data_IF_200725390821
#
_entry.id   IF_200725390821
#
_cell.length_a   1.000
_cell.length_b   1.000
_cell.length_c   1.000
_cell.angle_alpha   90.00
_cell.angle_beta   90.00
_cell.angle_gamma   90.00
#
_symmetry.space_group_name_H-M   'P 1'
#
loop_
_entity.id
_entity.type
_entity.pdbx_description
1 polymer ?
#
# COMPACT_ATOMS: atom_id res chain seq x y z
N UNK A 1 -33.84 -26.48 7.97
CA UNK A 1 -33.74 -25.35 7.56
C UNK A 1 -32.10 -24.73 6.98
N UNK A 2 -31.32 -24.20 7.56
CA UNK A 2 -29.68 -23.79 7.50
C UNK A 2 -29.09 -25.23 6.77
N UNK A 3 -29.33 -26.19 7.20
CA UNK A 3 -28.99 -27.93 6.89
C UNK A 3 -29.13 -28.13 5.45
N UNK A 4 -30.58 -27.78 4.67
CA UNK A 4 -31.10 -28.02 3.81
C UNK A 4 -30.59 -27.08 2.48
N UNK A 5 -29.59 -25.89 2.72
CA UNK A 5 -28.94 -24.89 1.93
C UNK A 5 -28.07 -25.41 0.69
N UNK A 6 -28.23 -25.35 -0.63
CA UNK A 6 -27.21 -25.88 -1.64
C UNK A 6 -25.60 -25.52 -0.97
N UNK A 7 -24.60 -26.32 -1.52
CA UNK A 7 -23.90 -26.62 -0.96
C UNK A 7 -22.87 -25.26 -1.44
N UNK A 8 -23.49 -24.53 -2.71
CA UNK A 8 -22.80 -23.17 -3.39
C UNK A 8 -23.10 -22.62 -2.51
N UNK A 9 -24.41 -22.28 -2.13
CA UNK A 9 -24.55 -21.27 -1.08
C UNK A 9 -23.64 -21.25 0.26
N UNK A 10 -23.99 -22.20 0.87
CA UNK A 10 -22.98 -22.23 2.23
C UNK A 10 -21.54 -22.24 1.93
N UNK A 11 -21.17 -22.34 0.50
CA UNK A 11 -19.43 -21.95 0.40
C UNK A 11 -19.39 -20.65 0.14
N UNK A 12 -20.00 -19.97 -0.79
CA UNK A 12 -20.40 -18.47 -0.42
C UNK A 12 -20.48 -17.69 0.90
N UNK A 13 -21.56 -18.30 1.55
CA UNK A 13 -21.77 -17.63 3.26
C UNK A 13 -20.50 -18.39 3.92
N UNK A 14 -19.49 -19.09 4.13
CA UNK A 14 -18.36 -19.58 4.71
C UNK A 14 -17.06 -18.90 4.31
N UNK A 15 -17.39 -18.14 2.85
CA UNK A 15 -15.92 -17.77 1.87
C UNK A 15 -15.98 -16.50 2.96
N UNK A 16 -17.07 -15.88 3.81
CA UNK A 16 -16.92 -14.59 4.58
C UNK A 16 -16.40 -14.80 6.04
N UNK A 17 -15.88 -15.83 6.26
CA UNK A 17 -15.52 -16.33 7.35
C UNK A 17 -14.49 -16.11 7.58
N UNK A 18 -13.60 -15.83 8.78
CA UNK A 18 -12.30 -16.30 9.37
C UNK A 18 -12.10 -18.09 9.08
N UNK A 19 -10.84 -17.61 9.30
CA UNK A 19 -10.22 -19.49 8.87
C UNK A 19 -10.66 -20.54 10.49
N UNK A 20 -10.85 -19.92 11.88
CA UNK A 20 -11.20 -20.23 13.01
C UNK A 20 -12.76 -20.66 12.81
N UNK A 21 -13.53 -19.39 12.49
CA UNK A 21 -14.81 -19.64 12.30
C UNK A 21 -15.46 -20.87 11.27
N UNK A 22 -14.68 -21.04 10.23
CA UNK A 22 -14.90 -22.14 9.44
C UNK A 22 -14.67 -23.38 9.62
N UNK A 23 -13.46 -23.47 10.66
CA UNK A 23 -13.23 -25.05 11.42
C UNK A 23 -14.81 -25.09 12.05
N UNK A 24 -14.91 -24.02 13.03
CA UNK A 24 -15.89 -24.39 14.38
C UNK A 24 -17.77 -24.72 13.40
N UNK A 25 -17.84 -24.04 12.19
CA UNK A 25 -18.62 -24.38 11.41
C UNK A 25 -18.71 -25.81 10.55
N UNK A 26 -17.59 -26.18 10.45
CA UNK A 26 -17.48 -27.76 10.08
C UNK A 26 -18.08 -29.08 10.99
N UNK A 27 -18.17 -28.32 12.55
CA UNK A 27 -18.46 -29.15 13.52
C UNK A 27 -19.96 -29.01 13.50
N UNK A 28 -20.55 -28.09 12.92
CA UNK A 28 -22.06 -27.98 12.72
C UNK A 28 -23.01 -29.02 12.56
N UNK A 29 -22.84 -29.48 11.44
CA UNK A 29 -23.33 -30.49 11.00
C UNK A 29 -22.68 -31.23 9.57
N UNK A 30 -23.10 -32.35 8.91
CA UNK A 30 -22.47 -33.01 7.83
C UNK A 30 -22.40 -32.78 6.65
N UNK A 31 -23.40 -31.46 6.42
CA UNK A 31 -23.86 -30.77 5.16
C UNK A 31 -23.02 -29.89 5.16
N UNK A 32 -22.83 -29.14 6.34
CA UNK A 32 -21.93 -27.77 6.72
C UNK A 32 -20.05 -28.66 6.36
N UNK A 33 -19.82 -29.70 7.02
CA UNK A 33 -18.74 -30.43 7.14
C UNK A 33 -17.86 -30.42 5.21
N UNK A 34 -18.56 -31.12 4.69
CA UNK A 34 -19.30 -31.21 3.27
C UNK A 34 -18.77 -30.25 2.32
N UNK A 35 -19.32 -29.11 2.93
CA UNK A 35 -19.23 -27.65 1.83
C UNK A 35 -17.99 -27.06 2.29
N UNK A 36 -17.16 -27.49 3.39
CA UNK A 36 -16.10 -26.74 3.66
C UNK A 36 -14.45 -27.36 2.90
N UNK A 37 -15.06 -28.76 2.46
CA UNK A 37 -14.13 -29.24 1.43
C UNK A 37 -13.84 -28.61 0.27
N UNK A 38 -14.81 -27.93 -0.03
CA UNK A 38 -14.53 -26.87 -1.34
C UNK A 38 -13.33 -26.49 -1.19
N UNK A 39 -12.32 -26.58 -2.91
CA UNK A 39 -11.00 -25.83 -2.86
C UNK A 39 -11.34 -24.63 -2.74
N UNK A 40 -12.33 -23.28 -2.74
CA UNK A 40 -12.37 -22.22 -3.12
C UNK A 40 -12.10 -21.45 -1.83
N UNK A 41 -12.73 -22.19 -0.52
CA UNK A 41 -12.41 -22.08 0.79
C UNK A 41 -10.96 -21.65 1.47
N UNK A 42 -10.62 -22.19 0.32
CA UNK A 42 -8.83 -22.37 0.98
C UNK A 42 -7.40 -22.34 0.02
N UNK A 43 -7.96 -21.46 -0.62
CA UNK A 43 -7.23 -20.92 -2.17
C UNK A 43 -6.45 -19.28 -0.93
N UNK A 44 -6.55 -19.01 -0.28
CA UNK A 44 -5.72 -17.73 0.59
C UNK A 44 -5.99 -18.09 1.85
N UNK A 45 -4.80 -17.92 2.56
CA UNK A 45 -4.05 -18.37 4.31
C UNK A 45 -3.57 -17.01 4.41
N UNK A 46 -3.81 -16.43 4.86
CA UNK A 46 -3.05 -15.40 6.47
C UNK A 46 -2.61 -16.22 7.65
N UNK A 47 -1.44 -16.39 7.69
CA UNK A 47 -0.47 -16.78 9.14
C UNK A 47 -0.08 -15.96 9.63
N UNK A 48 -0.67 -15.56 11.11
CA UNK A 48 0.57 -14.70 12.05
C UNK A 48 1.85 -16.11 12.37
N UNK A 49 2.71 -15.49 12.23
CA UNK A 49 3.88 -16.76 12.69
C UNK A 49 3.85 -16.56 14.46
N UNK A 50 3.73 -15.34 15.07
CA UNK A 50 3.91 -15.32 16.48
C UNK A 50 2.81 -15.87 17.19
N UNK A 51 1.50 -16.21 16.37
CA UNK A 51 0.07 -16.41 17.29
C UNK A 51 -0.05 -18.12 17.12
N UNK A 52 0.06 -18.55 15.72
CA UNK A 52 -0.58 -19.13 14.82
C UNK A 52 0.26 -20.47 14.99
N UNK A 53 1.57 -20.14 14.55
CA UNK A 53 2.61 -21.18 14.57
C UNK A 53 3.46 -21.95 16.07
N UNK A 54 2.50 -21.92 17.08
CA UNK A 54 2.99 -22.20 18.61
C UNK A 54 1.60 -22.43 19.41
N UNK A 55 1.86 -23.24 20.39
CA UNK A 55 0.60 -23.49 20.78
C UNK A 55 0.13 -24.98 20.99
N UNK A 56 0.04 -26.00 21.60
CA UNK A 56 -0.91 -27.30 21.72
C UNK A 56 -1.65 -27.75 20.69
N UNK A 57 -1.65 -26.42 19.74
CA UNK A 57 -2.51 -27.01 18.61
C UNK A 57 -2.11 -26.26 17.39
N UNK A 58 -1.58 -26.62 16.63
CA UNK A 58 -0.87 -25.77 15.52
C UNK A 58 -2.21 -25.93 14.37
N UNK A 59 -2.77 -25.21 14.48
CA UNK A 59 -4.21 -25.13 13.55
C UNK A 59 -3.55 -24.41 11.81
N UNK A 60 -2.75 -23.66 12.22
CA UNK A 60 -2.15 -23.38 10.71
C UNK A 60 -1.59 -24.40 9.67
N UNK A 61 -0.89 -25.21 10.39
CA UNK A 61 -0.14 -26.83 9.79
C UNK A 61 -1.22 -27.85 9.55
N UNK A 62 -2.36 -28.25 10.45
CA UNK A 62 -3.23 -29.32 10.17
C UNK A 62 -3.94 -28.86 8.72
N UNK A 63 -4.64 -27.52 8.55
CA UNK A 63 -4.94 -26.70 7.80
C UNK A 63 -4.22 -27.00 6.32
N UNK A 64 -2.95 -26.50 6.38
CA UNK A 64 -1.85 -27.14 5.35
C UNK A 64 -1.84 -28.14 5.01
N UNK A 65 -1.80 -29.17 6.02
CA UNK A 65 -1.47 -30.77 5.73
C UNK A 65 -3.06 -30.89 4.94
N UNK A 66 -4.03 -30.42 4.93
CA UNK A 66 -5.47 -31.01 4.27
C UNK A 66 -5.33 -30.76 3.56
N UNK A 67 -5.76 -29.19 3.44
CA UNK A 67 -5.88 -28.68 1.76
C UNK A 67 -4.84 -27.62 1.39
N UNK A 68 -3.59 -27.51 1.98
CA UNK A 68 -2.22 -26.81 1.10
C UNK A 68 -2.55 -26.97 -0.23
N UNK A 69 -2.69 -27.89 -1.10
CA UNK A 69 -2.98 -28.19 -2.40
C UNK A 69 -3.86 -27.24 -3.00
N UNK A 70 -4.67 -26.87 -2.41
CA UNK A 70 -5.89 -25.69 -2.94
C UNK A 70 -5.35 -24.50 -2.94
N UNK A 71 -3.96 -24.08 -2.01
CA UNK A 71 -4.01 -23.05 -1.72
C UNK A 71 -2.89 -22.08 -3.11
N UNK A 72 -3.47 -20.82 -2.88
CA UNK A 72 -2.70 -19.99 -4.23
C UNK A 72 -2.29 -18.84 -3.65
N UNK A 73 -2.84 -18.27 -2.69
CA UNK A 73 -2.59 -17.24 -2.01
C UNK A 73 -1.81 -17.57 -0.28
N UNK A 74 -0.63 -16.84 -0.04
CA UNK A 74 -0.25 -17.18 1.47
C UNK A 74 0.32 -15.83 1.73
N UNK A 75 -0.30 -15.74 2.93
CA UNK A 75 0.69 -14.16 3.33
C UNK A 75 1.04 -14.64 5.00
N UNK A 76 2.46 -14.16 5.20
CA UNK A 76 2.90 -14.66 6.11
C UNK A 76 3.20 -13.75 7.12
N UNK A 77 2.56 -12.95 8.13
CA UNK A 77 2.68 -12.05 9.02
C UNK A 77 3.17 -12.14 10.14
N UNK A 78 3.76 -11.07 11.23
CA UNK A 78 4.03 -11.08 12.37
C UNK A 78 3.20 -9.88 13.09
N UNK A 79 2.34 -9.94 13.89
CA UNK A 79 1.08 -9.43 14.78
C UNK A 79 2.62 -7.99 14.80
N UNK A 80 2.28 -7.20 14.92
CA UNK A 80 3.01 -5.76 14.99
C UNK A 80 3.03 -5.66 17.09
N UNK A 81 4.06 -5.36 17.70
CA UNK A 81 5.00 -6.01 18.67
C UNK A 81 4.54 -5.15 19.77
N UNK A 82 3.69 -4.71 20.80
CA UNK A 82 3.73 -4.51 21.86
C UNK A 82 4.46 -4.91 22.99
N UNK A 83 5.28 -5.54 22.19
CA UNK A 83 6.25 -6.83 23.51
C UNK A 83 7.46 -5.99 23.68
N UNK A 84 7.51 -5.62 25.00
CA UNK A 84 9.01 -5.22 25.92
C UNK A 84 10.51 -5.68 24.72
N UNK A 85 11.46 -4.83 24.80
CA UNK A 85 12.84 -5.44 23.77
C UNK A 85 13.64 -7.01 25.02
N UNK A 86 12.77 -6.75 25.98
CA UNK A 86 13.61 -8.14 26.77
C UNK A 86 13.41 -9.46 26.55
N UNK A 87 12.06 -9.78 26.54
CA UNK A 87 10.96 -10.66 26.30
C UNK A 87 11.18 -11.10 24.62
N UNK A 88 11.46 -10.16 23.96
CA UNK A 88 11.68 -10.44 22.19
C UNK A 88 12.57 -11.33 21.35
N UNK A 89 13.70 -11.69 22.23
CA UNK A 89 14.90 -12.38 21.96
C UNK A 89 14.33 -14.30 22.20
N UNK A 90 13.92 -14.42 22.90
CA UNK A 90 13.82 -16.07 23.32
C UNK A 90 12.93 -16.17 22.33
N UNK A 91 11.52 -15.42 22.47
CA UNK A 91 10.75 -16.12 21.90
C UNK A 91 10.66 -15.94 20.28
N UNK A 92 11.39 -14.46 19.59
CA UNK A 92 11.61 -14.48 18.27
C UNK A 92 12.58 -15.69 17.87
N UNK A 93 13.06 -16.15 18.02
CA UNK A 93 14.14 -17.64 17.58
C UNK A 93 13.69 -18.42 17.31
N UNK A 94 12.63 -19.21 18.19
CA UNK A 94 11.76 -20.50 17.91
C UNK A 94 10.23 -19.89 17.53
N UNK A 95 10.57 -18.75 16.96
CA UNK A 95 9.43 -17.92 15.84
C UNK A 95 9.53 -18.33 14.45
N UNK A 96 11.09 -17.74 14.22
CA UNK A 96 12.08 -18.16 13.21
C UNK A 96 11.95 -19.74 12.69
N UNK A 97 12.44 -20.97 13.83
CA UNK A 97 12.19 -22.30 13.91
C UNK A 97 10.82 -22.65 13.30
N UNK A 98 9.30 -21.96 14.22
CA UNK A 98 8.41 -22.59 13.32
C UNK A 98 7.99 -21.72 12.41
N UNK A 99 7.90 -20.79 11.97
CA UNK A 99 7.75 -20.38 10.29
C UNK A 99 9.07 -20.90 9.53
N UNK A 100 10.17 -21.50 9.92
CA UNK A 100 10.62 -22.58 8.51
C UNK A 100 10.18 -23.60 8.75
N UNK A 101 9.70 -23.99 9.44
CA UNK A 101 9.18 -25.79 9.60
C UNK A 101 7.51 -25.75 8.99
N UNK A 102 6.78 -24.42 9.22
CA UNK A 102 6.01 -24.59 8.37
C UNK A 102 6.18 -23.92 7.00
N UNK A 103 6.94 -23.61 6.17
CA UNK A 103 7.36 -23.60 5.28
C UNK A 103 7.11 -24.69 4.53
N UNK A 104 8.45 -25.18 4.98
CA UNK A 104 8.88 -27.00 5.33
C UNK A 104 7.88 -27.85 4.89
N UNK A 105 6.49 -28.22 5.48
CA UNK A 105 5.28 -28.21 5.18
C UNK A 105 4.83 -27.92 4.20
N UNK A 106 4.37 -26.76 4.05
CA UNK A 106 3.79 -25.95 2.61
C UNK A 106 4.84 -26.58 1.62
N UNK A 107 5.72 -26.47 1.42
CA UNK A 107 6.94 -26.80 -0.05
C UNK A 107 6.61 -28.44 0.08
N UNK A 108 6.67 -29.47 1.51
CA UNK A 108 6.25 -31.05 1.16
C UNK A 108 5.13 -31.72 0.39
N UNK A 109 4.15 -30.37 0.46
CA UNK A 109 2.83 -30.55 -0.38
C UNK A 109 2.85 -30.05 -1.87
N UNK A 110 3.90 -29.56 -2.23
CA UNK A 110 3.89 -29.14 -3.53
C UNK A 110 3.19 -27.95 -3.91
N UNK A 111 3.01 -26.85 -3.40
CA UNK A 111 1.61 -25.76 -3.18
C UNK A 111 2.47 -24.89 -4.49
N UNK A 112 1.67 -24.25 -5.20
CA UNK A 112 2.16 -23.53 -5.93
C UNK A 112 1.16 -22.19 -5.65
N UNK A 113 2.05 -21.42 -5.35
CA UNK A 113 1.24 -19.89 -5.30
C UNK A 113 1.36 -19.32 -6.45
N UNK A 114 0.74 -17.95 -6.23
CA UNK A 114 0.31 -17.01 -7.54
C UNK A 114 0.05 -15.40 -6.56
N UNK A 115 0.20 -15.77 -5.07
CA UNK A 115 0.48 -14.51 -4.10
C UNK A 115 1.47 -14.62 -2.88
N UNK A 116 1.96 -14.15 -3.20
CA UNK A 116 3.47 -14.26 -1.52
C UNK A 116 3.12 -12.77 -1.09
N UNK A 117 2.58 -12.71 0.11
CA UNK A 117 3.03 -11.71 1.09
C UNK A 117 3.29 -11.75 2.43
N UNK A 118 4.67 -11.16 2.61
CA UNK A 118 5.03 -10.95 4.00
C UNK A 118 4.91 -9.85 4.26
N UNK A 119 4.42 -9.55 5.50
CA UNK A 119 4.32 -8.27 6.19
C UNK A 119 4.83 -8.01 7.55
N UNK A 120 5.26 -7.16 7.74
CA UNK A 120 5.95 -6.42 9.51
C UNK A 120 7.12 -7.78 10.50
N UNK A 121 7.91 -7.72 8.97
CA UNK A 121 8.93 -9.00 9.41
C UNK A 121 9.97 -8.06 10.13
N UNK A 122 9.80 -7.22 10.42
CA UNK A 122 11.13 -6.47 11.39
C UNK A 122 11.59 -6.99 12.68
N UNK A 123 12.47 -7.16 11.89
CA UNK A 123 13.47 -7.94 13.21
C UNK A 123 14.76 -7.26 13.23
N UNK A 124 14.99 -6.88 14.87
CA UNK A 124 15.86 -6.30 15.27
C UNK A 124 17.41 -6.77 14.89
N UNK A 125 18.64 -6.12 14.75
CA UNK A 125 19.94 -6.19 13.91
C UNK A 125 20.62 -7.38 15.15
N UNK A 126 19.99 -7.65 16.01
CA UNK A 126 20.71 -8.85 17.02
C UNK A 126 19.94 -10.56 16.93
N UNK A 127 19.06 -10.52 16.01
CA UNK A 127 18.30 -11.59 15.58
C UNK A 127 18.83 -13.19 15.27
N UNK A 128 19.81 -13.93 15.66
CA UNK A 128 20.68 -14.63 15.21
C UNK A 128 19.86 -15.95 14.71
N UNK A 129 18.51 -16.46 14.61
CA UNK A 129 17.99 -17.47 13.94
C UNK A 129 17.30 -17.04 12.69
N UNK A 130 17.03 -15.43 12.10
CA UNK A 130 16.75 -14.89 10.98
C UNK A 130 16.98 -15.54 10.09
N UNK A 131 18.41 -16.26 9.89
CA UNK A 131 18.98 -16.76 8.67
C UNK A 131 17.91 -18.78 8.42
N UNK A 132 17.80 -19.09 9.20
CA UNK A 132 16.77 -20.07 9.30
C UNK A 132 15.61 -20.03 8.55
N UNK A 133 14.88 -18.90 8.43
CA UNK A 133 14.12 -18.51 8.08
C UNK A 133 13.74 -17.88 6.75
N UNK A 134 14.96 -17.22 6.59
CA UNK A 134 15.27 -16.64 5.20
C UNK A 134 15.36 -17.98 4.40
N UNK A 135 16.22 -18.94 4.42
CA UNK A 135 16.61 -19.50 3.91
C UNK A 135 15.68 -20.32 4.10
N UNK A 136 15.00 -20.91 5.21
CA UNK A 136 13.41 -21.45 4.88
C UNK A 136 12.53 -20.79 3.18
N UNK A 137 13.08 -19.43 3.48
CA UNK A 137 11.82 -18.66 2.53
C UNK A 137 12.21 -18.97 1.06
N UNK A 138 13.10 -18.51 0.78
CA UNK A 138 14.27 -18.87 -0.49
C UNK A 138 14.16 -20.60 -0.60
N UNK A 139 14.12 -21.20 0.13
CA UNK A 139 14.09 -22.61 -0.57
C UNK A 139 12.65 -22.84 -1.10
N UNK A 140 11.58 -22.05 -0.20
CA UNK A 140 10.20 -22.60 -0.83
C UNK A 140 10.28 -21.84 -1.66
N UNK A 141 10.64 -20.75 -2.30
CA UNK A 141 10.48 -19.86 -3.38
C UNK A 141 11.43 -20.49 -4.38
N UNK A 142 12.33 -20.95 -4.25
CA UNK A 142 12.76 -21.70 -6.01
C UNK A 142 11.79 -22.60 -6.06
N UNK A 143 11.25 -23.21 -5.87
CA UNK A 143 10.22 -23.98 -6.35
C UNK A 143 8.90 -23.59 -6.72
N UNK A 144 8.52 -22.58 -6.55
CA UNK A 144 7.61 -21.77 -6.96
C UNK A 144 7.86 -21.07 -8.50
N UNK A 145 6.35 -21.67 -9.75
CA UNK A 145 6.68 -20.77 -10.97
C UNK A 145 5.56 -20.38 -11.40
N UNK A 146 4.43 -19.85 -10.21
CA UNK A 146 3.29 -19.59 -11.11
C UNK A 146 3.16 -18.20 -10.09
N UNK A 147 4.09 -17.64 -9.43
CA UNK A 147 4.02 -16.27 -8.79
C UNK A 147 4.12 -15.35 -9.72
N UNK A 148 2.44 -14.61 -9.21
CA UNK A 148 2.29 -13.19 -9.99
C UNK A 148 2.24 -11.99 -9.04
N UNK A 149 2.39 -12.41 -8.24
CA UNK A 149 2.21 -11.40 -6.57
C UNK A 149 3.02 -11.73 -5.98
N UNK A 150 4.42 -10.90 -5.57
CA UNK A 150 5.26 -10.92 -4.16
C UNK A 150 5.15 -9.40 -3.81
N UNK A 151 4.64 -9.28 -2.40
CA UNK A 151 4.71 -8.49 -1.23
C UNK A 151 5.63 -8.84 -0.28
N UNK A 152 6.78 -7.61 -0.23
CA UNK A 152 7.82 -7.52 0.95
C UNK A 152 7.71 -6.47 1.59
N UNK A 153 6.26 -6.47 2.56
CA UNK A 153 5.98 -5.32 2.93
C UNK A 153 6.43 -5.06 4.11
N UNK A 154 7.18 -4.19 4.63
CA UNK A 154 7.45 -3.71 5.94
C UNK A 154 8.48 -4.69 6.41
N UNK A 155 9.33 -5.72 5.64
CA UNK A 155 10.24 -6.78 6.73
C UNK A 155 11.54 -6.52 7.10
N UNK A 156 12.08 -5.00 6.39
CA UNK A 156 13.31 -4.39 7.32
C UNK A 156 14.23 -5.33 6.88
N UNK A 157 14.67 -6.06 5.80
CA UNK A 157 15.32 -6.56 5.59
C UNK A 157 16.80 -6.25 4.97
N UNK A 158 18.33 -6.53 5.29
CA UNK A 158 19.53 -6.21 4.52
C UNK A 158 19.44 -6.05 2.66
N UNK A 159 19.62 -5.48 2.17
CA UNK A 159 19.63 -5.56 0.64
C UNK A 159 20.27 -7.06 -0.18
N UNK A 160 21.25 -7.43 1.00
CA UNK A 160 21.78 -8.66 0.24
C UNK A 160 20.62 -10.09 0.53
N UNK A 161 19.83 -9.85 1.13
CA UNK A 161 18.51 -10.90 1.81
C UNK A 161 17.54 -10.66 0.73
N UNK A 162 17.60 -9.40 0.91
CA UNK A 162 15.73 -8.80 -0.73
C UNK A 162 16.35 -9.24 -1.73
N UNK A 163 17.82 -9.11 -2.18
CA UNK A 163 18.02 -9.87 -3.42
C UNK A 163 18.50 -10.81 -3.92
N UNK A 164 18.58 -11.53 -3.01
CA UNK A 164 18.52 -13.12 -3.09
C UNK A 164 17.29 -13.89 -2.99
N UNK A 165 15.94 -13.67 -2.24
CA UNK A 165 14.93 -14.07 -2.61
C UNK A 165 14.43 -13.23 -4.36
N UNK A 166 14.27 -11.89 -4.38
CA UNK A 166 14.54 -11.45 -5.66
C UNK A 166 14.86 -12.07 -6.80
N UNK A 167 16.40 -12.52 -6.75
CA UNK A 167 16.92 -13.64 -7.58
C UNK A 167 16.24 -14.95 -7.61
N UNK A 168 15.69 -15.38 -6.52
CA UNK A 168 15.14 -17.13 -6.45
C UNK A 168 13.81 -16.31 -7.72
N UNK A 169 12.84 -15.35 -7.58
CA UNK A 169 11.81 -15.28 -8.06
C UNK A 169 11.97 -15.26 -9.49
N UNK A 170 13.16 -14.55 -9.51
CA UNK A 170 13.19 -13.83 -10.58
C UNK A 170 13.58 -15.18 -12.02
N UNK A 171 14.01 -16.11 -11.31
CA UNK A 171 14.53 -17.56 -11.95
C UNK A 171 13.27 -18.29 -11.94
N UNK A 172 12.36 -18.41 -11.21
CA UNK A 172 11.46 -19.21 -11.26
C UNK A 172 10.39 -18.81 -12.01
N UNK A 173 9.78 -17.29 -11.45
CA UNK A 173 8.63 -16.97 -11.69
C UNK A 173 8.59 -15.28 -12.42
N UNK A 174 9.88 -14.94 -12.71
CA UNK A 174 9.89 -13.71 -13.43
C UNK A 174 9.61 -13.13 -14.19
N UNK A 175 8.98 -14.28 -15.58
CA UNK A 175 8.71 -13.78 -16.61
C UNK A 175 6.77 -13.96 -16.16
N UNK A 176 6.18 -14.02 -15.11
CA UNK A 176 4.75 -13.68 -14.57
C UNK A 176 4.60 -13.22 -13.79
N UNK A 177 5.74 -12.88 -13.09
CA UNK A 177 5.41 -11.72 -11.93
C UNK A 177 4.95 -9.85 -12.36
N UNK A 178 3.51 -10.39 -12.40
CA UNK A 178 2.95 -9.05 -12.74
C UNK A 178 2.81 -7.97 -11.31
N UNK A 179 2.88 -8.34 -10.08
CA UNK A 179 2.81 -6.99 -8.93
C UNK A 179 3.96 -7.21 -8.00
N UNK A 180 4.94 -6.28 -7.73
CA UNK A 180 5.84 -6.52 -6.23
C UNK A 180 5.84 -5.30 -5.66
N UNK A 181 5.58 -5.31 -4.84
CA UNK A 181 6.01 -4.36 -3.39
C UNK A 181 7.10 -4.41 -2.88
N UNK A 182 7.58 -3.81 -2.52
CA UNK A 182 9.38 -3.62 -1.91
C UNK A 182 8.98 -2.62 -0.89
N UNK A 183 8.03 -1.92 -0.48
CA UNK A 183 8.24 -0.63 0.32
C UNK A 183 8.60 -1.13 1.68
N UNK A 184 9.03 -0.72 2.67
CA UNK A 184 9.77 -0.77 3.78
C UNK A 184 10.46 -2.47 3.49
N UNK A 185 11.12 -2.43 2.69
CA UNK A 185 11.46 -4.00 2.50
C UNK A 185 13.20 -3.87 2.49
N UNK A 186 13.47 -2.66 2.24
CA UNK A 186 14.67 -2.25 2.78
C UNK A 186 15.23 -1.64 4.17
N UNK A 187 16.51 -2.33 5.24
CA UNK A 187 16.42 -1.27 6.28
C UNK A 187 16.65 0.52 5.77
N UNK A 188 16.10 1.22 6.08
CA UNK A 188 16.34 2.66 6.07
C UNK A 188 18.00 3.29 5.70
N UNK A 189 18.72 2.46 6.28
CA UNK A 189 20.23 3.20 5.75
C UNK A 189 20.80 2.29 4.69
N UNK A 190 20.38 1.08 4.23
CA UNK A 190 20.50 0.37 2.83
C UNK A 190 19.61 0.47 1.81
N UNK A 191 19.97 1.17 0.92
CA UNK A 191 19.56 1.38 -0.36
C UNK A 191 20.25 0.83 -1.49
N UNK A 192 19.20 -0.22 -2.40
CA UNK A 192 19.70 -0.57 -3.29
C UNK A 192 19.95 -0.23 -4.66
N UNK A 193 19.64 1.41 -4.49
CA UNK A 193 19.51 1.81 -5.72
C UNK A 193 20.84 1.79 -6.97
N UNK A 194 22.01 2.03 -6.98
CA UNK A 194 22.85 1.59 -7.55
C UNK A 194 23.51 0.45 -7.41
N UNK A 195 22.58 -0.62 -6.84
CA UNK A 195 23.75 -2.05 -6.63
C UNK A 195 22.98 -2.37 -8.19
N UNK A 196 24.57 -2.82 -8.60
CA UNK A 196 24.24 -3.67 -10.25
C UNK A 196 23.16 -4.70 -10.32
N UNK A 197 23.27 -5.68 -8.94
CA UNK A 197 22.18 -7.07 -9.02
C UNK A 197 20.78 -6.56 -8.75
N UNK A 198 20.56 -5.51 -8.18
CA UNK A 198 19.07 -5.27 -8.34
C UNK A 198 18.67 -4.71 -9.58
N UNK A 199 19.52 -3.79 -9.96
CA UNK A 199 19.10 -2.94 -11.46
C UNK A 199 19.05 -4.05 -12.38
N UNK A 200 20.03 -5.23 -12.16
CA UNK A 200 19.74 -6.46 -13.36
C UNK A 200 18.51 -7.27 -13.06
N UNK A 201 18.41 -7.16 -11.67
CA UNK A 201 16.86 -7.87 -11.11
C UNK A 201 15.46 -7.08 -11.97
N UNK A 202 15.37 -5.92 -11.53
CA UNK A 202 14.44 -5.14 -12.10
C UNK A 202 14.04 -5.16 -13.82
N UNK A 203 15.50 -5.60 -14.99
CA UNK A 203 14.89 -5.47 -15.85
C UNK A 203 14.76 -6.70 -16.46
N UNK A 204 14.60 -8.11 -15.68
CA UNK A 204 14.39 -9.26 -15.78
C UNK A 204 12.70 -9.12 -15.45
N UNK A 205 11.90 -8.70 -14.72
CA UNK A 205 10.56 -8.85 -14.58
C UNK A 205 9.76 -7.82 -15.42
N UNK A 206 9.99 -9.06 -16.90
CA UNK A 206 9.03 -8.29 -17.85
C UNK A 206 7.71 -8.49 -18.09
N UNK A 207 6.61 -9.07 -17.13
CA UNK A 207 5.26 -9.13 -16.82
C UNK A 207 4.60 -8.07 -15.92
N UNK A 208 5.93 -6.95 -15.30
CA UNK A 208 5.29 -6.51 -14.21
C UNK A 208 4.66 -5.63 -14.66
N UNK A 209 3.53 -4.97 -14.14
CA UNK A 209 2.67 -4.33 -14.45
C UNK A 209 2.42 -2.88 -13.18
N UNK A 210 2.32 -3.89 -11.60
CA UNK A 210 2.33 -2.67 -10.75
C UNK A 210 4.07 -2.93 -9.77
N UNK A 211 4.36 -2.01 -9.49
CA UNK A 211 5.70 -1.88 -8.30
C UNK A 211 5.36 -0.42 -7.73
N UNK A 212 5.76 -1.02 -6.07
CA UNK A 212 5.75 -0.17 -5.07
C UNK A 212 7.35 -0.56 -4.57
N UNK A 213 7.67 0.99 -4.06
CA UNK A 213 9.08 1.27 -3.37
C UNK A 213 8.92 2.53 -2.80
N UNK A 214 9.95 2.25 -2.19
CA UNK A 214 10.73 3.07 -1.15
C UNK A 214 11.47 4.23 -1.91
N UNK A 215 11.07 5.80 -1.83
CA UNK A 215 12.37 6.45 -2.58
C UNK A 215 13.63 6.03 -2.94
N UNK A 216 14.37 5.77 -1.38
CA UNK A 216 15.79 5.35 -1.64
C UNK A 216 16.40 4.09 -2.45
N UNK A 217 14.95 3.21 -3.10
CA UNK A 217 15.09 2.21 -4.01
C UNK A 217 15.06 2.86 -5.28
N UNK A 218 14.79 3.53 -5.54
CA UNK A 218 14.85 4.44 -7.00
C UNK A 218 16.00 5.09 -7.54
N UNK A 219 16.28 4.94 -8.63
CA UNK A 219 17.55 6.17 -9.25
C UNK A 219 17.13 6.21 -10.60
N UNK A 220 18.20 7.05 -11.32
CA UNK A 220 18.43 6.86 -12.63
C UNK A 220 18.64 5.77 -13.55
N UNK A 221 19.56 4.95 -12.68
CA UNK A 221 19.68 3.49 -12.88
C UNK A 221 18.68 2.42 -13.03
N UNK A 222 17.64 2.68 -11.93
CA UNK A 222 16.80 2.17 -11.97
C UNK A 222 15.54 2.52 -12.74
N UNK A 223 15.15 3.54 -13.04
CA UNK A 223 14.25 3.64 -14.08
C UNK A 223 14.69 3.11 -15.64
N UNK A 224 15.76 3.53 -15.84
CA UNK A 224 16.77 3.18 -17.06
C UNK A 224 16.06 1.76 -17.30
N UNK A 225 16.58 0.63 -16.18
CA UNK A 225 16.91 -0.46 -16.39
C UNK A 225 14.99 -0.97 -15.95
N UNK A 226 14.03 -0.57 -15.54
CA UNK A 226 12.98 -0.65 -16.05
C UNK A 226 12.44 -0.69 -17.43
N UNK A 227 12.74 0.95 -17.75
CA UNK A 227 12.43 0.87 -18.72
C UNK A 227 13.26 -0.05 -20.29
N UNK A 228 13.86 -0.37 -19.98
CA UNK A 228 14.56 -1.80 -20.34
C UNK A 228 14.03 -3.06 -20.32
N UNK A 229 13.12 -3.52 -19.77
CA UNK A 229 12.87 -4.81 -19.09
C UNK A 229 11.75 -4.59 -18.43
N UNK A 230 10.83 -3.77 -18.16
CA UNK A 230 9.28 -3.71 -17.63
C UNK A 230 8.91 -3.00 -18.27
N UNK A 231 8.32 -3.57 -19.74
CA UNK A 231 7.66 -2.92 -20.60
C UNK A 231 6.20 -2.65 -20.14
N UNK A 232 5.26 -3.29 -19.81
CA UNK A 232 4.20 -3.71 -19.03
C UNK A 232 3.66 -2.81 -18.33
N UNK A 233 5.06 -1.90 -17.50
CA UNK A 233 4.53 -0.96 -16.20
C UNK A 233 3.55 -0.10 -16.23
N UNK A 234 2.70 -0.13 -15.70
CA UNK A 234 1.37 1.09 -15.76
C UNK A 234 1.21 1.22 -14.56
N UNK A 235 2.02 0.89 -13.53
CA UNK A 235 1.48 1.33 -11.90
C UNK A 235 2.85 1.52 -11.31
N UNK A 236 3.67 2.77 -10.59
CA UNK A 236 4.41 3.17 -10.43
C UNK A 236 4.13 3.60 -8.54
N UNK A 237 3.92 3.16 -7.36
CA UNK A 237 3.52 4.08 -6.22
C UNK A 237 5.33 4.08 -5.77
N UNK A 238 5.38 5.23 -5.25
CA UNK A 238 6.58 5.58 -4.52
C UNK A 238 6.28 6.37 -3.18
N UNK A 239 6.70 5.85 -2.12
CA UNK A 239 6.61 6.08 -0.84
C UNK A 239 8.20 7.02 -0.98
N UNK A 240 7.75 8.50 -0.01
CA UNK A 240 8.84 9.71 0.20
C UNK A 240 8.62 9.92 1.64
N UNK A 241 9.97 9.65 2.41
CA UNK A 241 10.12 10.45 3.59
C UNK A 241 11.04 11.64 3.84
N UNK A 242 10.57 11.52 4.85
CA UNK A 242 11.67 13.51 5.57
C UNK A 242 13.44 12.71 4.48
N UNK A 243 14.03 11.69 5.11
CA UNK A 243 15.20 11.59 5.01
C UNK A 243 15.73 11.25 3.28
N UNK A 244 14.79 11.37 2.63
CA UNK A 244 14.81 10.14 1.43
C UNK A 244 15.43 11.23 0.30
N UNK A 245 14.94 12.46 0.09
CA UNK A 245 14.92 13.39 -1.28
C UNK A 245 16.24 14.06 -0.88
N UNK A 246 17.13 13.76 -0.15
CA UNK A 246 18.31 14.32 0.27
C UNK A 246 18.97 13.01 -0.15
N UNK A 247 19.15 12.12 -0.18
CA UNK A 247 20.21 10.65 -0.66
C UNK A 247 20.33 11.36 -1.89
N UNK A 248 19.45 11.51 -2.84
CA UNK A 248 20.29 11.10 -4.26
C UNK A 248 19.06 11.80 -5.01
N UNK A 249 19.22 12.45 -6.25
CA UNK A 249 18.11 13.17 -7.18
C UNK A 249 18.11 12.29 -8.10
N UNK A 250 17.10 12.23 -8.93
CA UNK A 250 16.60 11.46 -9.93
C UNK A 250 16.53 12.80 -11.13
N UNK A 251 17.08 12.58 -11.77
CA UNK A 251 16.87 13.23 -13.46
C UNK A 251 15.46 13.30 -13.95
N UNK A 252 15.04 14.15 -14.88
CA UNK A 252 13.95 14.64 -15.41
C UNK A 252 13.89 13.62 -17.32
N UNK A 253 15.07 13.28 -17.40
CA UNK A 253 15.57 12.88 -18.55
C UNK A 253 15.68 11.31 -18.15
N UNK A 254 15.13 10.79 -16.98
CA UNK A 254 14.96 9.39 -16.67
C UNK A 254 13.74 8.74 -16.30
N UNK A 255 12.87 10.16 -15.73
CA UNK A 255 11.71 9.74 -16.02
C UNK A 255 11.33 9.51 -17.34
N UNK A 256 11.49 10.65 -18.37
CA UNK A 256 11.33 11.06 -19.64
C UNK A 256 11.25 9.40 -20.85
N UNK A 257 12.65 8.61 -20.42
CA UNK A 257 12.93 7.70 -20.57
C UNK A 257 11.90 6.91 -20.42
N UNK A 258 11.71 6.49 -19.15
CA UNK A 258 10.65 5.80 -18.54
C UNK A 258 8.96 5.72 -19.12
N UNK A 259 8.85 6.80 -18.99
CA UNK A 259 7.74 7.07 -20.19
C UNK A 259 7.03 6.75 -21.55
N UNK A 260 8.36 7.00 -22.18
CA UNK A 260 8.60 6.41 -24.02
C UNK A 260 8.62 5.39 -23.58
N UNK A 261 9.54 4.20 -23.14
CA UNK A 261 9.26 3.46 -22.88
C UNK A 261 7.84 2.20 -22.27
N UNK A 262 7.26 2.75 -21.45
CA UNK A 262 5.67 2.71 -21.08
C UNK A 262 4.71 3.62 -21.02
N UNK A 263 4.09 3.83 -22.16
CA UNK A 263 3.29 5.28 -22.44
C UNK A 263 2.31 4.95 -21.09
N UNK A 264 1.61 4.02 -20.88
CA UNK A 264 0.50 3.79 -20.46
C UNK A 264 0.70 3.98 -18.93
N UNK A 265 1.54 4.59 -18.48
CA UNK A 265 2.65 4.40 -16.91
C UNK A 265 1.55 5.50 -15.92
N UNK A 266 1.25 5.24 -14.93
CA UNK A 266 0.64 5.77 -13.65
C UNK A 266 1.80 6.38 -12.77
N UNK A 267 2.07 7.58 -12.15
CA UNK A 267 2.87 7.81 -10.91
C UNK A 267 1.98 7.82 -10.33
N UNK A 268 2.06 7.35 -8.62
CA UNK A 268 1.67 7.84 -7.23
C UNK A 268 2.68 7.85 -6.39
N UNK A 269 2.85 8.80 -5.97
CA UNK A 269 3.49 9.56 -4.76
C UNK A 269 3.08 9.55 -3.40
N UNK A 270 3.71 8.88 -2.90
CA UNK A 270 2.67 9.40 -0.78
C UNK A 270 3.59 9.34 -0.26
N UNK A 271 3.78 11.14 0.73
CA UNK A 271 4.36 12.02 0.93
C UNK A 271 4.38 11.98 2.43
N UNK A 272 5.38 11.36 3.12
CA UNK A 272 5.04 11.07 4.87
C UNK A 272 6.04 11.61 5.38
N UNK A 273 5.46 12.89 6.34
CA UNK A 273 6.45 13.59 6.78
C UNK A 273 7.84 14.18 6.96
N UNK A 274 7.57 15.19 5.57
CA UNK A 274 8.43 15.90 4.61
C UNK A 274 8.79 17.06 5.78
N UNK A 275 9.81 17.53 6.22
CA UNK A 275 10.11 18.74 6.61
C UNK A 275 10.73 20.36 5.94
N UNK A 276 11.64 19.29 4.65
CA UNK A 276 11.81 20.33 3.73
C UNK A 276 11.03 20.43 2.45
N UNK A 277 10.33 21.43 2.30
CA UNK A 277 8.91 21.15 0.74
C UNK A 277 9.75 21.71 -0.45
N UNK A 278 11.16 22.45 0.26
CA UNK A 278 11.86 22.73 -1.05
C UNK A 278 12.37 21.40 -2.20
N UNK A 279 12.26 20.11 -1.39
CA UNK A 279 12.84 19.27 -1.89
C UNK A 279 11.87 18.67 -2.88
N UNK A 280 10.18 19.21 -2.78
CA UNK A 280 9.12 18.69 -3.68
C UNK A 280 9.65 19.27 -5.07
N UNK A 281 10.58 20.25 -5.15
CA UNK A 281 11.10 20.53 -6.78
C UNK A 281 11.64 19.57 -7.63
N UNK A 282 12.86 18.41 -6.65
CA UNK A 282 13.10 17.30 -7.52
C UNK A 282 12.48 16.67 -7.03
N UNK A 283 11.04 15.71 -6.80
CA UNK A 283 10.46 15.15 -6.12
C UNK A 283 9.49 15.01 -8.24
N UNK A 284 8.95 16.24 -7.97
CA UNK A 284 7.99 16.99 -8.91
C UNK A 284 8.10 17.16 -10.15
N UNK A 285 8.71 16.55 -11.28
CA UNK A 285 9.24 16.64 -12.27
C UNK A 285 8.55 16.86 -13.25
N UNK A 286 8.77 17.24 -14.39
CA UNK A 286 7.52 17.42 -15.65
C UNK A 286 7.64 16.43 -16.05
N UNK A 287 8.53 15.66 -16.74
CA UNK A 287 8.30 14.16 -17.33
C UNK A 287 7.47 12.94 -16.40
N UNK A 288 7.56 13.54 -15.11
CA UNK A 288 6.73 12.25 -14.27
C UNK A 288 5.51 12.51 -14.54
N UNK A 289 4.64 11.22 -14.72
CA UNK A 289 2.84 10.70 -15.09
C UNK A 289 2.48 10.90 -13.87
N UNK A 290 2.35 11.98 -12.93
CA UNK A 290 2.05 11.79 -11.51
C UNK A 290 0.45 11.91 -11.94
N UNK A 291 -0.69 10.92 -11.16
CA UNK A 291 -1.41 10.63 -11.22
C UNK A 291 -2.19 10.89 -9.61
N UNK A 292 -1.81 10.50 -8.60
CA UNK A 292 -2.26 10.21 -7.54
C UNK A 292 -0.59 10.95 -6.94
N UNK A 293 -1.66 11.90 -5.91
CA UNK A 293 -0.76 12.49 -4.87
C UNK A 293 -1.01 12.68 -3.65
N UNK A 294 -0.52 11.99 -2.46
CA UNK A 294 -0.90 11.43 -1.03
C UNK A 294 -0.04 12.52 -0.25
N UNK A 295 -0.12 13.14 0.44
CA UNK A 295 0.73 14.23 1.41
C UNK A 295 -0.09 14.08 2.72
N UNK A 296 1.28 13.27 3.19
CA UNK A 296 0.79 12.79 5.46
C UNK A 296 1.71 14.29 5.74
N UNK A 297 1.22 15.54 6.49
CA UNK A 297 2.53 16.87 7.20
C UNK A 297 1.91 16.42 8.70
N UNK A 298 2.43 15.91 9.72
CA UNK A 298 2.01 16.41 10.76
C UNK A 298 2.50 15.84 11.96
N UNK A 299 3.62 15.78 12.20
CA UNK A 299 4.22 15.33 13.90
C UNK A 299 3.94 16.71 14.54
N UNK A 300 2.89 16.76 15.78
CA UNK A 300 2.90 17.92 16.37
C UNK A 300 3.71 18.43 16.78
N UNK A 301 4.95 18.38 16.93
CA UNK A 301 6.13 19.17 17.47
C UNK A 301 6.77 19.71 16.05
N UNK A 302 6.27 20.38 15.04
CA UNK A 302 6.73 20.97 14.16
C UNK A 302 5.72 22.21 13.71
N UNK A 303 5.42 22.79 14.40
CA UNK A 303 4.18 23.95 14.63
C UNK A 303 4.91 25.61 14.11
N UNK A 304 6.27 25.30 14.14
CA UNK A 304 6.81 26.58 14.22
C UNK A 304 7.60 26.86 12.72
N UNK A 305 7.43 25.82 11.57
CA UNK A 305 8.05 26.36 10.35
C UNK A 305 7.19 26.31 9.41
N UNK A 306 6.99 27.22 8.68
CA UNK A 306 6.42 27.45 7.72
C UNK A 306 6.87 26.45 6.58
N UNK A 307 5.88 25.55 6.12
CA UNK A 307 6.19 24.30 5.08
C UNK A 307 6.13 24.30 3.59
N UNK A 308 5.07 25.44 3.15
CA UNK A 308 5.67 26.01 1.74
C UNK A 308 4.50 24.83 1.18
N UNK A 309 3.64 24.67 1.96
CA UNK A 309 2.22 23.97 0.73
C UNK A 309 1.46 24.27 -0.11
N UNK A 310 1.68 25.98 0.15
CA UNK A 310 1.41 26.62 -1.35
C UNK A 310 2.04 26.77 -2.46
N UNK A 311 3.16 26.23 -2.13
CA UNK A 311 4.51 26.22 -3.31
C UNK A 311 4.20 24.67 -4.14
N UNK A 312 3.91 23.85 -3.06
CA UNK A 312 3.96 22.09 -3.86
C UNK A 312 2.72 21.96 -4.41
N UNK A 313 1.18 22.88 -4.02
CA UNK A 313 0.05 22.78 -4.11
C UNK A 313 0.23 23.19 -5.62
N UNK A 314 0.85 24.75 -5.87
CA UNK A 314 0.63 25.50 -7.12
C UNK A 314 1.46 24.48 -8.12
N UNK A 315 2.82 24.00 -7.92
CA UNK A 315 3.11 23.44 -8.75
C UNK A 315 2.58 22.09 -9.28
N UNK A 316 1.92 21.28 -8.81
CA UNK A 316 1.20 20.50 -9.34
C UNK A 316 -0.17 20.84 -10.23
N UNK A 317 -0.67 21.67 -9.72
CA UNK A 317 -1.90 22.49 -10.43
C UNK A 317 -1.01 23.10 -12.03
N UNK A 318 -0.01 23.47 -11.82
CA UNK A 318 0.93 23.91 -12.81
C UNK A 318 1.45 22.81 -13.59
N UNK A 319 1.98 21.73 -13.22
CA UNK A 319 2.67 20.53 -14.13
C UNK A 319 1.89 19.20 -14.53
N UNK A 320 1.08 19.25 -13.39
CA UNK A 320 -0.14 17.79 -13.38
C UNK A 320 -1.61 18.16 -14.08
N UNK A 321 -1.71 19.23 -14.57
CA UNK A 321 -3.42 19.78 -15.41
C UNK A 321 -3.99 18.27 -15.39
N UNK A 322 -3.19 17.81 -16.76
CA UNK A 322 -3.76 16.52 -17.71
C UNK A 322 -3.47 15.45 -17.13
N UNK A 323 -2.87 15.25 -16.16
CA UNK A 323 -2.47 13.73 -15.45
C UNK A 323 -2.78 13.32 -14.40
N UNK A 324 -3.53 14.32 -12.74
CA UNK A 324 -3.82 14.16 -11.86
C UNK A 324 -5.02 13.96 -11.50
N UNK A 325 -5.18 12.58 -11.43
CA UNK A 325 -6.75 11.79 -10.96
C UNK A 325 -6.94 12.20 -9.33
N UNK A 326 -6.07 12.14 -8.41
CA UNK A 326 -6.25 12.08 -6.97
C UNK A 326 -5.53 12.65 -6.12
N UNK A 327 -6.12 13.16 -5.24
CA UNK A 327 -5.01 14.13 -4.42
C UNK A 327 -5.66 13.78 -2.79
N UNK A 328 -5.02 13.51 -2.31
CA UNK A 328 -5.05 13.19 -0.81
C UNK A 328 -4.23 14.46 0.48
N UNK A 329 -4.85 15.29 0.64
CA UNK A 329 -3.93 16.50 1.70
C UNK A 329 -4.23 16.14 3.32
N UNK A 330 -3.22 15.25 4.00
CA UNK A 330 -3.54 15.72 5.61
C UNK A 330 -2.56 16.93 6.08
N UNK A 331 -2.77 18.08 6.39
CA UNK A 331 -1.68 18.98 6.35
C UNK A 331 -2.38 19.61 7.48
N UNK A 332 -0.83 20.52 8.36
CA UNK A 332 -1.20 20.93 9.32
C UNK A 332 -0.79 22.39 8.68
N UNK A 333 -1.55 23.10 8.18
CA UNK A 333 -1.28 24.21 7.64
C UNK A 333 -1.74 25.29 8.64
N UNK A 334 -1.28 25.76 9.51
CA UNK A 334 -1.80 26.37 10.36
C UNK A 334 -1.44 27.99 9.91
N UNK A 335 -0.34 27.76 9.49
CA UNK A 335 0.08 29.88 9.26
C UNK A 335 -0.04 29.53 7.30
N UNK A 336 -0.37 29.11 6.98
CA UNK A 336 -0.59 28.79 5.04
C UNK A 336 -2.09 28.81 4.82
N UNK A 337 -2.30 29.71 3.85
CA UNK A 337 -3.81 30.06 3.29
C UNK A 337 -3.66 28.97 1.89
N UNK A 338 -4.55 27.68 1.85
CA UNK A 338 -4.75 27.52 1.34
C UNK A 338 -5.79 27.09 -0.13
N UNK A 339 -7.18 28.06 0.61
CA UNK A 339 -8.48 27.69 0.46
C UNK A 339 -9.08 28.33 -1.17
N UNK A 340 -7.73 29.36 -1.55
CA UNK A 340 -7.96 29.63 -3.44
C UNK A 340 -7.29 28.59 -4.09
N UNK A 341 -6.18 27.91 -3.50
CA UNK A 341 -5.61 27.43 -4.16
C UNK A 341 -6.29 25.33 -4.25
N UNK A 342 -7.30 25.32 -3.52
CA UNK A 342 -8.01 24.24 -3.55
C UNK A 342 -8.82 24.41 -4.44
N UNK A 343 -9.64 25.55 -4.75
CA UNK A 343 -10.72 25.80 -5.41
C UNK A 343 -9.90 25.69 -6.83
N UNK A 344 -8.88 26.92 -7.16
CA UNK A 344 -7.76 26.87 -8.38
C UNK A 344 -7.49 25.07 -9.13
N UNK A 345 -7.38 24.65 -8.12
CA UNK A 345 -6.82 23.02 -8.32
C UNK A 345 -8.06 22.18 -9.14
N UNK A 346 -9.36 22.54 -8.65
CA UNK A 346 -10.54 21.76 -9.06
C UNK A 346 -10.86 22.17 -10.47
N UNK A 347 -10.39 23.30 -10.92
CA UNK A 347 -10.67 24.41 -12.12
C UNK A 347 -9.53 23.97 -13.21
N UNK A 348 -8.23 24.18 -12.92
CA UNK A 348 -7.23 23.49 -13.27
C UNK A 348 -7.04 22.15 -13.92
N UNK A 349 -7.26 21.12 -13.12
CA UNK A 349 -6.79 19.78 -13.43
C UNK A 349 -8.36 18.83 -13.70
N UNK A 350 -8.21 18.85 -14.76
CA UNK A 350 -9.63 18.61 -15.30
C UNK A 350 -9.74 16.78 -15.14
N UNK A 351 -9.02 16.11 -14.92
CA UNK A 351 -9.09 14.69 -15.03
C UNK A 351 -8.88 14.43 -13.10
N UNK A 352 -9.17 15.60 -11.99
CA UNK A 352 -8.94 14.99 -11.03
C UNK A 352 -10.69 14.75 -10.59
N UNK A 353 -10.69 13.24 -10.04
CA UNK A 353 -11.98 12.86 -9.81
C UNK A 353 -11.94 12.69 -8.10
N UNK A 354 -11.27 12.32 -7.72
CA UNK A 354 -10.88 12.20 -6.09
C UNK A 354 -10.38 13.39 -5.24
N UNK A 355 -10.46 13.84 -4.15
CA UNK A 355 -10.40 14.87 -3.09
C UNK A 355 -10.37 14.45 -2.08
N UNK A 356 -9.13 14.16 -0.93
CA UNK A 356 -9.68 14.29 -0.02
C UNK A 356 -8.78 15.32 0.60
N UNK A 357 -9.14 16.13 1.69
CA UNK A 357 -8.48 17.15 2.59
C UNK A 357 -9.05 16.94 3.82
N UNK A 358 -7.53 17.17 4.79
CA UNK A 358 -7.77 16.97 6.16
C UNK A 358 -6.65 18.38 6.58
N UNK A 359 -7.53 19.38 7.07
CA UNK A 359 -5.93 20.78 7.26
C UNK A 359 -7.76 21.86 7.08
N UNK A 360 -6.95 23.18 7.70
CA UNK A 360 -7.24 24.21 7.89
C UNK A 360 -7.55 24.94 6.70
N UNK A 361 -9.17 25.26 6.61
CA UNK A 361 -10.18 26.07 5.85
C UNK A 361 -10.45 27.30 6.70
N UNK A 362 -9.80 28.76 6.33
CA UNK A 362 -10.47 29.47 6.93
C UNK A 362 -11.76 30.25 6.39
N UNK A 363 -11.58 30.14 4.84
CA UNK A 363 -12.78 30.59 4.13
C UNK A 363 -13.93 29.23 3.88
N UNK A 364 -14.83 29.23 4.50
CA UNK A 364 -15.75 28.18 4.10
C UNK A 364 -17.02 28.10 2.92
N UNK A 365 -16.44 29.72 2.46
CA UNK A 365 -17.18 29.47 1.04
C UNK A 365 -16.16 29.03 0.16
N UNK A 366 -14.95 28.74 0.08
CA UNK A 366 -14.13 28.02 -0.85
C UNK A 366 -14.62 26.89 -1.09
N UNK A 367 -15.22 25.99 0.29
CA UNK A 367 -15.75 24.88 0.25
C UNK A 367 -17.22 24.75 -0.64
N UNK A 368 -18.02 25.39 -0.55
CA UNK A 368 -19.33 26.19 -1.12
C UNK A 368 -19.07 26.35 -2.56
N UNK A 369 -18.17 26.90 -2.87
CA UNK A 369 -17.68 27.12 -4.19
C UNK A 369 -16.91 25.51 -4.92
N UNK A 370 -16.16 24.95 -4.28
CA UNK A 370 -16.25 23.34 -4.60
C UNK A 370 -17.33 22.37 -4.94
N UNK A 371 -17.83 22.94 -3.79
CA UNK A 371 -19.56 21.98 -4.00
C UNK A 371 -20.64 22.15 -5.19
N UNK A 372 -20.76 23.81 -5.38
CA UNK A 372 -21.08 24.68 -6.52
C UNK A 372 -20.82 23.94 -7.93
N UNK A 373 -19.39 23.97 -8.34
CA UNK A 373 -18.87 23.54 -9.52
C UNK A 373 -19.15 21.91 -9.36
N UNK A 374 -19.15 21.47 -8.94
CA UNK A 374 -19.12 19.78 -8.98
C UNK A 374 -21.29 19.83 -9.30
N UNK A 375 -21.70 20.22 -8.50
CA UNK A 375 -23.42 20.73 -8.22
C UNK A 375 -23.74 21.01 -10.16
N UNK A 376 -23.14 21.25 -10.74
CA UNK A 376 -23.08 22.75 -12.05
C UNK A 376 -22.31 21.72 -13.33
N UNK A 377 -22.10 20.45 -12.87
CA UNK A 377 -21.12 19.41 -13.23
C UNK A 377 -19.86 20.18 -14.03
N UNK A 378 -19.56 20.91 -13.82
CA UNK A 378 -18.11 21.52 -13.99
C UNK A 378 -16.68 20.98 -14.11
N UNK A 379 -17.14 20.22 -12.80
CA UNK A 379 -16.35 18.84 -12.17
C UNK A 379 -16.56 17.61 -12.39
N UNK A 380 -16.05 16.81 -12.30
CA UNK A 380 -16.57 15.16 -12.39
C UNK A 380 -15.64 14.26 -11.44
N UNK A 381 -16.28 14.63 -10.09
CA UNK A 381 -15.31 14.19 -8.98
C UNK A 381 -16.53 12.61 -8.84
N UNK A 382 -15.76 11.65 -7.93
CA UNK A 382 -16.30 10.23 -7.47
C UNK A 382 -16.13 10.33 -5.80
N UNK A 383 -15.48 11.39 -5.42
CA UNK A 383 -15.04 11.40 -3.94
C UNK A 383 -14.46 12.69 -3.43
N UNK A 384 -15.15 13.34 -2.99
CA UNK A 384 -14.41 14.54 -2.19
C UNK A 384 -15.35 14.57 -0.57
N UNK A 385 -13.74 14.22 0.12
CA UNK A 385 -14.06 14.07 1.46
C UNK A 385 -12.89 15.43 1.99
N UNK A 386 -13.86 16.24 2.93
CA UNK A 386 -13.59 17.08 3.24
C UNK A 386 -13.53 17.22 4.91
N UNK A 387 -12.26 17.76 6.04
CA UNK A 387 -12.37 17.43 7.38
C UNK A 387 -12.00 18.99 7.15
N UNK A 388 -12.23 19.58 7.69
CA UNK A 388 -11.66 21.30 7.90
C UNK A 388 -11.20 21.07 9.58
N UNK A 389 -10.31 21.63 10.02
CA UNK A 389 -9.67 21.90 11.24
C UNK A 389 -9.94 23.14 12.10
N UNK A 390 -10.08 23.50 13.05
CA UNK A 390 -9.95 24.29 13.99
C UNK A 390 -11.07 25.26 13.74
N UNK A 391 -12.41 24.60 13.49
CA UNK A 391 -13.53 25.28 13.02
C UNK A 391 -14.15 25.48 14.44
N UNK A 392 -14.57 27.33 14.67
CA UNK A 392 -15.64 27.49 15.21
C UNK A 392 -16.39 27.24 15.57
N UNK A 393 -17.83 28.12 16.30
CA UNK A 393 -19.20 27.58 16.33
C UNK A 393 -19.77 28.26 15.43
N UNK A 394 -19.51 29.12 14.86
CA UNK A 394 -19.80 29.80 14.38
C UNK A 394 -19.84 29.05 12.37
N UNK A 395 -17.97 28.92 12.30
CA UNK A 395 -18.30 28.33 10.95
C UNK A 395 -18.91 26.70 10.99
N UNK A 396 -18.93 25.88 12.12
CA UNK A 396 -19.52 24.71 12.36
C UNK A 396 -20.98 24.94 11.49
N UNK A 397 -21.63 26.41 11.73
CA UNK A 397 -23.43 26.28 11.62
C UNK A 397 -23.28 26.20 9.85
N UNK A 398 -22.03 27.26 9.00
CA UNK A 398 -22.01 26.91 7.90
C UNK A 398 -21.57 26.18 7.56
N UNK A 399 -21.09 24.86 7.75
CA UNK A 399 -20.57 23.76 7.78
C UNK A 399 -21.52 22.50 7.32
N UNK A 400 -22.77 22.98 8.34
CA UNK A 400 -23.65 21.98 8.53
C UNK A 400 -24.95 22.76 7.39
N UNK A 401 -24.98 23.63 7.39
CA UNK A 401 -25.58 24.20 5.79
C UNK A 401 -25.21 23.42 4.56
N UNK A 402 -23.85 23.93 4.44
CA UNK A 402 -22.95 23.52 3.35
C UNK A 402 -23.47 21.78 2.80
N UNK A 403 -23.56 20.76 4.15
CA UNK A 403 -23.72 19.20 3.91
C UNK A 403 -24.52 19.44 4.05
N UNK A 404 -26.16 20.00 4.22
CA UNK A 404 -27.54 19.84 4.20
C UNK A 404 -27.81 20.30 2.41
N UNK A 405 -27.45 21.63 2.20
CA UNK A 405 -27.99 22.01 0.92
C UNK A 405 -26.83 21.07 -0.23
N UNK A 406 -25.93 20.64 -0.34
CA UNK A 406 -25.33 19.62 -1.44
C UNK A 406 -25.08 18.36 -0.96
N UNK A 407 -25.30 17.52 0.18
CA UNK A 407 -25.16 15.96 0.14
C UNK A 407 -26.43 15.39 -0.97
N UNK A 408 -27.61 16.05 -0.61
CA UNK A 408 -28.69 14.91 -1.72
C UNK A 408 -28.12 15.05 -2.95
N UNK A 409 -27.45 16.13 -3.67
CA UNK A 409 -27.02 16.59 -5.19
C UNK A 409 -25.84 15.84 -5.08
N UNK A 410 -24.93 15.94 -4.52
CA UNK A 410 -23.89 14.86 -4.53
C UNK A 410 -24.13 13.41 -4.65
N UNK A 411 -25.19 13.01 -3.92
CA UNK A 411 -25.51 11.34 -3.85
C UNK A 411 -26.16 11.04 -5.37
N UNK A 412 -26.98 11.96 -5.67
CA UNK A 412 -28.10 12.15 -7.31
C UNK A 412 -26.48 11.98 -8.15
N UNK A 413 -25.79 12.60 -8.25
CA UNK A 413 -24.41 12.28 -9.38
C UNK A 413 -23.68 11.29 -9.19
N UNK A 414 -23.90 10.42 -7.85
CA UNK A 414 -23.18 9.52 -7.30
C UNK A 414 -21.50 9.72 -6.96
N UNK A 415 -21.91 10.83 -6.43
CA UNK A 415 -20.18 11.16 -6.14
C UNK A 415 -20.17 11.00 -3.97
N UNK A 416 -19.33 10.45 -3.79
CA UNK A 416 -18.69 10.07 -2.58
C UNK A 416 -18.91 11.15 -1.44
N UNK A 417 -19.41 11.73 -1.06
CA UNK A 417 -19.79 13.08 -0.44
C UNK A 417 -19.12 13.07 0.91
N UNK A 418 -18.26 13.65 1.86
CA UNK A 418 -18.27 14.14 3.01
C UNK A 418 -17.69 14.87 3.85
N UNK A 419 -18.25 16.00 4.63
CA UNK A 419 -17.72 16.59 4.91
C UNK A 419 -17.83 16.55 6.50
N UNK A 420 -16.60 16.57 7.33
CA UNK A 420 -16.49 15.34 8.62
C UNK A 420 -16.34 17.20 9.03
N UNK A 421 -16.68 17.10 10.53
CA UNK A 421 -16.47 17.85 11.89
C UNK A 421 -15.42 17.24 12.76
N UNK A 422 -14.28 17.90 12.90
CA UNK A 422 -13.05 17.80 13.47
C UNK A 422 -13.25 17.13 14.06
N UNK A 423 -14.71 16.56 15.80
CA UNK A 423 -14.46 16.10 16.56
C UNK A 423 -14.73 14.58 16.07
N UNK A 424 -14.85 14.68 14.92
CA UNK A 424 -14.86 12.49 14.54
C UNK A 424 -13.53 12.40 14.36
N UNK A 425 -13.46 11.40 14.95
CA UNK A 425 -12.32 10.76 15.17
C UNK A 425 -11.86 9.64 14.12
N UNK A 426 -11.47 10.05 12.76
CA UNK A 426 -11.36 9.40 11.78
C UNK A 426 -9.61 9.15 11.67
N UNK A 427 -9.30 7.67 12.13
CA UNK A 427 -8.22 7.04 11.40
C UNK A 427 -8.24 6.83 10.06
N UNK A 428 -7.51 7.78 9.30
CA UNK A 428 -6.91 7.36 8.14
C UNK A 428 -5.44 6.15 8.00
N UNK A 429 -5.58 5.29 7.96
CA UNK A 429 -4.65 4.24 7.47
C UNK A 429 -5.25 3.32 6.08
#
# INVERSE_FOLDING_TARGET
>A
MWDQLPELILTQIFGHLNRADRVSVGQVCRSWNRSLSSPVLWRSFTVLIDRELRGDFPLAEELVAKYGQHMRSLELAFSRPYILPRQMRITRNTQAEAGADFLAIVRAKDVQLRQLILTNWVFGYKWGNRGILLCALANFLRGQRNLEILSLLNVDFGVTDVLRLLGTVAKGSGERLISLDLRGAFREWQAPHDNPRYLRLLSRFHALSLLKLDYPALSNHALNALASGALMLRSLYISVRDSDSRQHMIADAAWHNLVLACPDLKVSYIIVNISHYEDMYYLLLPSVPLAKFHMFSGHVWDQSRSRNFRSTINLLITQYTNTLVEVMLQLRNNRELLDDLLVSMLIHCKRLTRLQYDGIIRNLESLREICQLQAEHKTHFKMIHVKPRNINIQNRAVLNDINYQYDSKMHEQGVDFRVEDPTSILFFY
#
